data_IF_179122428279
#
_entry.id   IF_179122428279
#
_cell.length_a   1.000
_cell.length_b   1.000
_cell.length_c   1.000
_cell.angle_alpha   90.00
_cell.angle_beta   90.00
_cell.angle_gamma   90.00
#
_symmetry.space_group_name_H-M   'P 1'
#
loop_
_entity.id
_entity.type
_entity.pdbx_description
1 polymer ?
#
# COMPACT_ATOMS: atom_id res chain seq x y z
N UNK A 1 -13.12 4.36 -8.19
CA UNK A 1 -11.70 3.77 -8.47
C UNK A 1 -10.82 3.45 -7.41
N UNK A 2 -9.99 2.67 -6.86
CA UNK A 2 -8.45 2.43 -6.38
C UNK A 2 -7.54 3.07 -7.38
N UNK A 3 -6.88 3.86 -6.93
CA UNK A 3 -5.76 4.25 -8.44
C UNK A 3 -4.12 3.83 -7.51
N UNK A 4 -3.83 3.72 -6.32
CA UNK A 4 -2.58 3.61 -6.04
C UNK A 4 -2.73 2.65 -4.77
N UNK A 5 -1.68 1.55 -4.44
CA UNK A 5 -1.53 1.25 -3.23
C UNK A 5 -1.94 2.00 -1.75
N UNK A 6 -1.70 3.04 -1.81
CA UNK A 6 -2.31 4.00 -0.40
C UNK A 6 -3.63 4.37 -0.67
N UNK A 7 -4.83 4.48 -1.78
CA UNK A 7 -6.04 4.43 -1.46
C UNK A 7 -6.86 3.48 -0.89
N UNK A 8 -6.33 2.19 -1.65
CA UNK A 8 -6.38 1.27 -0.85
C UNK A 8 -6.25 1.27 1.06
N UNK A 9 -4.74 1.10 1.13
CA UNK A 9 -4.57 0.71 2.81
C UNK A 9 -4.47 2.00 3.82
N UNK A 10 -5.23 2.90 2.99
CA UNK A 10 -5.13 4.93 3.96
C UNK A 10 -7.30 4.39 4.01
N UNK A 11 -7.03 4.73 2.74
CA UNK A 11 -8.72 5.54 2.72
C UNK A 11 -9.85 4.04 2.57
N UNK A 12 -9.49 3.44 1.63
CA UNK A 12 -11.25 2.33 1.62
C UNK A 12 -10.63 1.31 2.98
N UNK A 13 -9.54 1.15 3.48
CA UNK A 13 -9.32 -0.46 4.99
C UNK A 13 -9.08 0.32 5.67
N UNK A 14 -8.85 1.46 5.95
CA UNK A 14 -8.63 2.19 6.90
C UNK A 14 -6.75 1.46 7.74
N UNK A 15 -6.49 0.63 7.43
CA UNK A 15 -5.60 -0.32 7.57
C UNK A 15 -4.31 0.19 8.25
N UNK A 16 -4.05 0.95 7.25
CA UNK A 16 -2.49 2.07 7.94
C UNK A 16 -2.31 2.63 9.25
N UNK A 17 -3.81 2.88 9.63
CA UNK A 17 -4.06 3.66 11.30
C UNK A 17 -4.56 2.23 12.05
N UNK A 18 -5.27 1.86 11.72
CA UNK A 18 -5.92 0.29 12.23
C UNK A 18 -5.34 -1.42 12.56
N UNK A 19 -4.27 -1.53 11.55
CA UNK A 19 -4.28 -2.79 11.48
C UNK A 19 -2.99 -2.71 10.75
N UNK A 20 -1.56 -1.99 11.16
CA UNK A 20 -0.50 -1.76 10.72
C UNK A 20 0.61 -3.09 10.32
N UNK A 21 0.30 -3.83 11.42
CA UNK A 21 1.03 -5.17 11.28
C UNK A 21 0.53 -6.20 10.47
N UNK A 22 -0.75 -6.23 10.18
CA UNK A 22 -2.14 -6.88 9.21
C UNK A 22 -0.95 -6.40 7.92
N UNK A 23 -1.00 -5.14 7.20
CA UNK A 23 0.10 -4.42 6.14
C UNK A 23 0.39 -5.48 5.43
N UNK A 24 1.57 -5.81 6.18
CA UNK A 24 2.94 -6.76 5.72
C UNK A 24 2.68 -8.26 5.47
N UNK A 25 1.13 -8.52 6.02
CA UNK A 25 1.10 -10.13 5.40
C UNK A 25 0.54 -10.37 4.21
N UNK A 26 0.01 -9.01 3.77
CA UNK A 26 -1.22 -9.13 2.55
C UNK A 26 -0.31 -8.21 1.82
N UNK A 27 0.67 -7.60 2.11
CA UNK A 27 1.36 -6.23 0.92
C UNK A 27 1.89 -7.09 -0.32
N UNK A 28 2.88 -7.76 -0.63
CA UNK A 28 3.25 -7.86 -1.59
C UNK A 28 1.73 -8.28 -2.57
N UNK A 29 0.96 -9.34 -2.48
CA UNK A 29 0.21 -10.21 -2.60
C UNK A 29 -1.07 -8.95 -3.10
N UNK A 30 -1.33 -7.88 -2.33
CA UNK A 30 -2.35 -7.06 -2.81
C UNK A 30 -1.33 -5.87 -4.06
N UNK A 31 0.01 -5.44 -3.88
CA UNK A 31 0.45 -4.50 -4.85
C UNK A 31 0.50 -5.51 -6.27
N UNK A 32 0.70 -6.96 -6.07
CA UNK A 32 0.63 -7.12 -7.21
C UNK A 32 -0.28 -7.49 -7.92
N UNK A 33 -1.52 -7.55 -7.28
CA UNK A 33 -3.12 -7.69 -7.72
C UNK A 33 -3.01 -6.23 -8.36
N UNK A 34 -2.79 -5.21 -7.91
CA UNK A 34 -2.91 -3.79 -8.51
C UNK A 34 -2.42 -3.59 -9.72
N UNK A 35 -0.38 -3.80 -9.90
CA UNK A 35 -0.26 -3.90 -10.36
C UNK A 35 -0.92 -5.29 -11.92
N UNK A 36 -1.46 -5.82 -11.95
CA UNK A 36 -1.79 -6.51 -12.89
C UNK A 36 -2.92 -5.99 -13.55
N UNK A 37 -3.80 -5.75 -12.38
CA UNK A 37 -5.03 -5.11 -12.94
C UNK A 37 -5.08 -3.67 -13.13
N UNK A 38 -4.13 -3.17 -12.90
CA UNK A 38 -3.84 -1.31 -13.73
C UNK A 38 -2.97 -1.75 -14.77
N UNK A 39 -2.14 -2.74 -14.98
CA UNK A 39 -0.93 -2.79 -16.16
C UNK A 39 -0.13 -1.91 -15.36
N UNK A 40 0.75 -1.94 -14.30
CA UNK A 40 1.48 -1.32 -13.95
C UNK A 40 3.12 -1.75 -14.45
N UNK A 41 3.67 -0.86 -14.76
CA UNK A 41 5.20 -0.99 -14.67
C UNK A 41 6.15 -1.57 -13.82
N UNK A 42 7.51 -2.18 -13.81
CA UNK A 42 7.96 -2.47 -12.52
C UNK A 42 8.53 -1.56 -11.70
N UNK A 43 8.80 -0.75 -12.59
CA UNK A 43 9.14 1.21 -11.77
C UNK A 43 8.19 1.15 -10.94
N UNK A 44 6.54 1.31 -11.59
CA UNK A 44 5.52 1.92 -11.26
C UNK A 44 5.20 0.99 -9.50
N UNK A 45 5.19 -0.30 -10.04
CA UNK A 45 5.33 -1.25 -8.75
C UNK A 45 5.88 -0.70 -7.56
N UNK A 46 7.76 -0.52 -7.91
CA UNK A 46 8.68 -0.17 -6.88
C UNK A 46 8.41 1.29 -6.17
N UNK A 47 7.71 2.25 -7.02
CA UNK A 47 7.00 3.59 -6.71
C UNK A 47 5.97 3.44 -5.57
N UNK A 48 5.08 2.72 -5.95
CA UNK A 48 4.10 2.59 -4.94
C UNK A 48 4.35 1.70 -3.82
N UNK A 49 5.14 0.67 -3.69
CA UNK A 49 5.70 -0.18 -2.71
C UNK A 49 6.58 1.33 -2.12
N UNK A 50 7.52 1.43 -2.38
CA UNK A 50 8.20 2.75 -1.55
C UNK A 50 7.59 3.76 -1.07
N UNK A 51 6.12 4.01 -1.63
CA UNK A 51 5.27 5.13 -1.12
C UNK A 51 4.22 4.36 0.33
N UNK A 52 4.09 3.05 -0.02
CA UNK A 52 3.56 2.75 1.32
C UNK A 52 4.21 2.33 2.13
N UNK A 53 5.36 2.20 2.22
CA UNK A 53 6.61 1.52 3.04
C UNK A 53 6.62 3.12 3.76
N UNK A 54 7.01 4.38 3.16
CA UNK A 54 7.24 5.57 3.91
C UNK A 54 6.04 6.19 4.43
N UNK A 55 4.77 5.45 3.63
CA UNK A 55 3.67 6.10 5.31
C UNK A 55 3.28 5.29 6.24
N UNK A 56 3.73 3.91 6.09
CA UNK A 56 3.66 2.86 7.05
C UNK A 56 4.74 3.33 8.36
N UNK A 57 5.83 3.80 7.65
CA UNK A 57 6.99 4.81 8.55
C UNK A 57 6.63 5.49 9.51
N UNK A 58 6.20 6.64 8.36
CA UNK A 58 5.30 7.94 8.96
C UNK A 58 4.08 7.48 10.15
N UNK A 59 3.34 6.15 9.89
CA UNK A 59 2.10 6.65 10.10
C UNK A 59 2.98 5.55 12.37
N UNK A 60 4.05 4.64 12.07
CA UNK A 60 4.36 4.09 13.00
C UNK A 60 5.03 5.15 14.01
N UNK A 61 5.33 6.97 13.53
CA UNK A 61 5.93 7.65 14.47
C UNK A 61 5.21 8.75 14.97
N UNK A 62 3.62 8.26 14.99
CA UNK A 62 2.88 9.24 15.50
C UNK A 62 1.93 8.39 16.46
N UNK A 63 2.33 7.26 16.61
CA UNK A 63 1.32 6.29 17.71
C UNK A 63 2.27 5.83 18.82
#
# INVERSE_FOLDING_TARGET
LCCTALDLFNRRTGRLYFDHPGIGRVQQAVLQDLAEQLNWSAEQLEAETAALERAKAEAATFE
#
